data_IF_522954375672
#
_entry.id   IF_522954375672
#
_cell.length_a   1.000
_cell.length_b   1.000
_cell.length_c   1.000
_cell.angle_alpha   90.00
_cell.angle_beta   90.00
_cell.angle_gamma   90.00
#
_symmetry.space_group_name_H-M   'P 1'
#
loop_
_entity.id
_entity.type
_entity.pdbx_description
1 polymer ?
#
# COMPACT_ATOMS: atom_id res chain seq x y z
N UNK A 1 10.17 -9.40 15.43
CA UNK A 1 10.93 -8.32 15.54
C UNK A 1 12.17 -8.39 14.85
N UNK A 2 12.72 -7.56 14.60
CA UNK A 2 13.89 -7.91 13.55
C UNK A 2 14.71 -6.27 13.39
N UNK A 3 16.00 -6.30 14.29
CA UNK A 3 16.75 -5.32 14.20
C UNK A 3 17.40 -4.91 13.15
N UNK A 4 17.72 -3.66 12.59
CA UNK A 4 18.46 -3.30 11.42
C UNK A 4 19.44 -2.16 11.89
N UNK A 5 20.43 -1.92 10.64
CA UNK A 5 21.30 -0.62 11.40
C UNK A 5 21.39 -0.13 10.04
N UNK A 6 20.97 -0.83 8.49
CA UNK A 6 21.29 -0.19 7.78
C UNK A 6 19.47 -0.37 6.80
N UNK A 7 19.39 1.08 6.45
CA UNK A 7 17.83 1.47 6.02
C UNK A 7 17.75 0.69 4.61
N UNK A 8 19.07 0.71 3.37
CA UNK A 8 18.69 0.08 2.54
C UNK A 8 18.24 -1.59 2.41
N UNK A 9 19.01 -2.00 3.10
CA UNK A 9 18.44 -3.83 3.90
C UNK A 9 17.67 -3.89 3.84
N UNK A 10 16.96 -3.25 5.16
CA UNK A 10 15.46 -3.10 5.54
C UNK A 10 14.51 -3.33 4.60
N UNK A 11 14.49 -2.50 3.87
CA UNK A 11 13.34 -2.28 2.69
C UNK A 11 13.80 -2.93 1.66
N UNK A 12 14.68 -3.54 1.33
CA UNK A 12 15.26 -5.10 0.72
C UNK A 12 14.38 -6.43 0.95
N UNK A 13 14.53 -6.52 2.39
CA UNK A 13 13.95 -7.66 3.63
C UNK A 13 12.32 -7.77 3.42
N UNK A 14 11.81 -6.32 3.76
CA UNK A 14 10.27 -5.87 3.18
C UNK A 14 10.05 -6.52 2.43
N UNK A 15 10.22 -5.89 0.99
CA UNK A 15 10.05 -6.39 -0.48
C UNK A 15 10.30 -8.02 -0.55
N UNK A 16 10.93 -8.42 -0.17
CA UNK A 16 11.25 -9.73 -0.66
C UNK A 16 9.85 -10.40 -0.01
N UNK A 17 8.72 -9.87 0.86
CA UNK A 17 8.11 -10.29 1.37
C UNK A 17 7.04 -10.93 0.68
N UNK A 18 6.13 -11.58 0.39
CA UNK A 18 5.32 -12.78 -0.66
C UNK A 18 3.67 -12.00 -0.51
N UNK A 19 3.67 -10.91 0.45
CA UNK A 19 2.88 -10.35 0.97
C UNK A 19 3.12 -8.61 0.67
N UNK A 20 1.56 -7.89 0.85
CA UNK A 20 1.84 -6.55 0.93
C UNK A 20 -0.05 -5.79 0.53
N UNK A 21 -0.18 -6.23 1.51
CA UNK A 21 -1.47 -5.34 1.61
C UNK A 21 -1.73 -3.80 2.52
N UNK A 22 -0.13 -3.97 4.10
CA UNK A 22 -0.07 -2.46 4.84
C UNK A 22 0.76 -2.65 4.88
N UNK A 23 1.73 -1.59 4.98
CA UNK A 23 2.77 -1.34 5.61
C UNK A 23 2.44 0.17 6.28
N UNK A 24 3.97 0.12 7.15
CA UNK A 24 3.67 1.93 8.13
C UNK A 24 5.37 1.89 8.15
N UNK A 25 5.45 3.37 7.98
CA UNK A 25 6.86 4.23 8.64
C UNK A 25 6.52 5.01 9.75
N UNK A 26 7.58 5.02 10.85
CA UNK A 26 7.58 5.24 11.61
C UNK A 26 8.42 6.43 11.32
N UNK A 27 8.49 7.82 11.86
CA UNK A 27 9.68 8.69 11.58
C UNK A 27 9.15 10.18 12.15
N UNK A 28 9.97 10.70 12.85
CA UNK A 28 10.21 12.57 13.29
C UNK A 28 10.80 13.35 12.42
N UNK A 29 11.16 12.55 11.22
CA UNK A 29 11.38 13.35 10.25
C UNK A 29 10.53 13.17 8.73
N UNK A 30 9.27 14.02 8.37
CA UNK A 30 8.42 13.62 7.10
C UNK A 30 8.73 13.39 6.20
N UNK A 31 9.84 14.09 5.21
CA UNK A 31 10.37 13.83 4.17
C UNK A 31 11.11 12.52 4.11
N UNK A 32 11.82 12.33 5.32
CA UNK A 32 12.12 11.05 5.17
C UNK A 32 11.19 9.74 5.25
N UNK A 33 10.08 10.01 5.86
CA UNK A 33 9.32 8.62 5.88
C UNK A 33 8.58 8.96 4.59
N UNK A 34 8.06 9.97 3.71
CA UNK A 34 7.69 9.78 2.59
C UNK A 34 8.25 9.02 1.44
N UNK A 35 9.81 9.28 1.73
CA UNK A 35 11.21 8.86 0.79
C UNK A 35 10.42 7.00 0.74
N UNK A 36 11.14 6.78 2.13
CA UNK A 36 11.25 5.43 2.70
C UNK A 36 9.64 4.78 2.46
N UNK A 37 8.57 5.38 2.48
CA UNK A 37 7.23 4.93 1.88
C UNK A 37 7.10 4.86 0.55
N UNK A 38 7.67 5.74 -0.25
CA UNK A 38 7.27 5.45 -1.98
C UNK A 38 8.16 4.16 -2.54
N UNK A 39 9.41 3.51 -1.13
CA UNK A 39 9.76 2.40 -1.74
C UNK A 39 9.10 1.29 -1.25
N UNK A 40 8.31 0.95 -0.28
CA UNK A 40 7.72 -0.20 -0.06
C UNK A 40 6.55 -0.63 -0.68
N UNK A 41 6.81 -1.83 -1.05
CA UNK A 41 5.75 -2.82 -1.95
C UNK A 41 4.80 -2.86 -1.52
N UNK A 42 3.71 -2.20 -1.03
CA UNK A 42 2.59 -2.33 -0.33
C UNK A 42 1.18 -1.54 -1.03
N UNK A 43 0.06 -1.87 -0.85
CA UNK A 43 -1.50 -1.47 -1.29
C UNK A 43 -1.21 -0.10 -0.86
N UNK A 44 -1.26 -0.19 0.42
CA UNK A 44 -0.72 1.08 1.70
C UNK A 44 -0.10 0.70 2.36
N UNK A 45 0.45 2.47 2.09
CA UNK A 45 1.85 2.58 3.35
C UNK A 45 1.24 3.91 4.43
N UNK A 46 1.18 3.77 5.81
CA UNK A 46 1.01 4.86 6.61
C UNK A 46 2.24 5.28 7.05
N UNK A 47 1.77 6.62 7.63
CA UNK A 47 2.82 7.20 8.24
C UNK A 47 3.07 7.56 9.43
N UNK A 48 3.47 7.08 10.56
CA UNK A 48 3.00 7.49 11.70
C UNK A 48 2.04 6.99 11.98
N UNK A 49 1.42 6.42 11.58
CA UNK A 49 -0.04 5.62 11.76
C UNK A 49 -0.23 3.87 11.37
N UNK A 50 -1.02 3.31 11.77
CA UNK A 50 -1.29 1.83 10.56
C UNK A 50 -2.76 1.67 10.92
N UNK A 51 -3.20 0.70 9.49
CA UNK A 51 -4.61 0.50 9.40
C UNK A 51 -5.59 1.31 9.19
N UNK A 52 -5.41 2.87 9.31
CA UNK A 52 -6.75 3.75 9.20
C UNK A 52 -6.78 3.32 7.30
N UNK A 53 -8.20 3.42 7.87
CA UNK A 53 -8.73 2.92 6.26
C UNK A 53 -9.82 4.07 5.97
N UNK A 54 -9.85 4.78 4.60
CA UNK A 54 -10.92 5.79 4.38
C UNK A 54 -11.90 5.60 3.21
N UNK A 55 -13.34 4.94 3.49
CA UNK A 55 -13.78 5.15 2.11
C UNK A 55 -13.63 5.88 1.04
N UNK A 56 -13.42 7.11 0.88
CA UNK A 56 -13.05 7.95 -0.45
C UNK A 56 -11.70 7.31 -1.41
N UNK A 57 -10.86 6.73 -0.39
CA UNK A 57 -9.38 6.37 -1.02
C UNK A 57 -9.71 5.07 -1.47
N UNK A 58 -9.18 4.04 -2.40
CA UNK A 58 -8.83 2.73 -2.70
C UNK A 58 -8.02 1.81 -1.69
N UNK A 59 -8.34 0.69 -1.29
CA UNK A 59 -7.78 -0.25 -0.29
C UNK A 59 -7.61 -1.54 -0.90
N UNK A 60 -6.50 -2.14 -1.30
CA UNK A 60 -6.24 -3.26 -1.45
C UNK A 60 -4.35 -3.91 -1.01
N UNK A 61 -4.71 -5.24 -1.42
CA UNK A 61 -3.22 -5.22 -1.30
C UNK A 61 -2.51 -5.68 -3.22
N UNK A 62 -1.70 -6.33 -2.92
CA UNK A 62 -0.09 -6.34 -4.06
C UNK A 62 0.50 -7.85 -3.32
N UNK A 63 0.94 -8.65 -4.62
CA UNK A 63 1.50 -9.37 -4.68
C UNK A 63 0.65 -11.02 -4.10
N UNK A 64 0.92 -12.02 -3.25
CA UNK A 64 -0.60 -12.79 -2.27
C UNK A 64 -1.17 -12.02 -1.56
N UNK A 65 -1.22 -10.98 -0.79
CA UNK A 65 -2.62 -10.35 -0.71
C UNK A 65 -3.97 -10.12 -1.13
N UNK A 66 -3.53 -10.64 -2.45
CA UNK A 66 -4.56 -10.58 -3.61
C UNK A 66 -5.14 -9.53 -4.49
N UNK A 67 -6.32 -9.99 -5.43
CA UNK A 67 -6.58 -8.84 -6.11
C UNK A 67 -7.23 -7.87 -6.08
N UNK A 68 -7.41 -6.41 -6.71
CA UNK A 68 -8.90 -5.43 -6.40
C UNK A 68 -8.20 -4.76 -5.14
N UNK A 69 -8.94 -4.03 -5.50
CA UNK A 69 -9.97 -3.11 -4.19
C UNK A 69 -10.85 -2.85 -3.98
N UNK A 70 -10.96 -2.52 -2.76
CA UNK A 70 -12.51 -1.52 -2.11
C UNK A 70 -11.96 -0.29 -1.55
N UNK A 71 -13.42 0.33 -1.74
CA UNK A 71 -13.29 1.70 -1.66
C UNK A 71 -12.79 2.57 -2.50
N UNK A 72 -13.42 4.01 -2.53
CA UNK A 72 -12.96 5.03 -3.36
C UNK A 72 -13.71 4.62 -4.86
N UNK A 73 -13.41 5.19 -5.91
CA UNK A 73 -13.77 5.07 -7.15
C UNK A 73 -13.89 4.12 -7.74
N UNK A 74 -12.58 3.47 -7.67
CA UNK A 74 -12.02 2.38 -8.44
C UNK A 74 -12.77 1.05 -7.10
N UNK A 75 -12.93 0.96 -6.36
CA UNK A 75 -13.20 0.14 -5.44
C UNK A 75 -15.28 0.08 -5.89
N UNK A 76 -15.63 1.26 -6.27
CA UNK A 76 -16.93 1.13 -6.96
C UNK A 76 -16.72 0.46 -8.44
N UNK A 77 -16.32 0.89 -9.18
CA UNK A 77 -16.40 0.40 -10.70
C UNK A 77 -15.80 -1.11 -10.36
N UNK A 78 -15.08 -1.79 -10.01
CA UNK A 78 -15.44 -3.06 -9.58
C UNK A 78 -16.26 -4.06 -9.49
N UNK A 79 -17.16 -3.13 -9.04
CA UNK A 79 -18.92 -4.08 -8.76
C UNK A 79 -19.76 -3.80 -10.15
N UNK A 80 -19.25 -3.11 -11.41
CA UNK A 80 -19.90 -3.05 -12.46
C UNK A 80 -19.18 -3.35 -13.63
N UNK A 81 -19.92 -3.90 -14.45
CA UNK A 81 -19.62 -3.94 -15.51
C UNK A 81 -19.07 -3.00 -16.16
N UNK A 82 -18.25 -2.39 -17.49
CA UNK A 82 -18.38 -1.38 -18.56
C UNK A 82 -19.34 -1.62 -19.95
N UNK A 83 -19.76 -1.10 -20.22
CA UNK A 83 -20.98 -1.34 -21.33
C UNK A 83 -20.22 -0.26 -22.18
N UNK A 84 -20.17 -0.97 -23.34
CA UNK A 84 -19.47 0.13 -24.57
C UNK A 84 -20.63 -0.11 -25.71
N UNK A 85 -20.78 1.68 -26.31
CA UNK A 85 -21.89 1.91 -26.96
C UNK A 85 -20.62 2.77 -28.45
N UNK A 86 -21.01 1.93 -29.23
CA UNK A 86 -20.60 2.40 -30.42
C UNK A 86 -20.97 2.70 -31.39
N UNK A 87 -21.60 3.87 -31.67
CA UNK A 87 -22.15 4.53 -33.25
C UNK A 87 -21.89 5.47 -34.26
#
# INVERSE_FOLDING_TARGET
IVKYTDLEWAIEQANKLDVGLGSSVWSSNRERALEVASRLEAGTTWINAHGAVDPRVPFGGIKSSGYGVEFGTEGLKGLAYPQIING
#
